data_IF_742442907813
#
_entry.id   IF_742442907813
#
_cell.length_a   1.000
_cell.length_b   1.000
_cell.length_c   1.000
_cell.angle_alpha   90.00
_cell.angle_beta   90.00
_cell.angle_gamma   90.00
#
_symmetry.space_group_name_H-M   'P 1'
#
loop_
_entity.id
_entity.type
_entity.pdbx_description
1 polymer ?
#
# COMPACT_ATOMS: atom_id res chain seq x y z
N UNK A 1 -4.45 16.21 -35.79
CA UNK A 1 -3.67 15.09 -36.30
C UNK A 1 -3.73 13.53 -35.73
N UNK A 2 -4.76 12.75 -36.82
CA UNK A 2 -4.26 11.22 -36.08
C UNK A 2 -2.97 10.70 -36.18
N UNK A 3 -2.77 10.30 -35.22
CA UNK A 3 -1.55 9.20 -35.36
C UNK A 3 -2.18 7.92 -35.93
N UNK A 4 -1.76 7.39 -37.35
CA UNK A 4 -1.65 5.95 -37.93
C UNK A 4 -1.11 5.03 -37.46
N UNK A 5 -2.30 4.04 -36.83
CA UNK A 5 -1.80 3.26 -35.80
C UNK A 5 -0.42 2.42 -37.06
N UNK A 6 0.98 2.33 -36.37
CA UNK A 6 2.12 1.14 -36.88
C UNK A 6 1.63 -0.04 -36.90
N UNK A 7 1.74 -1.08 -37.80
CA UNK A 7 0.98 -2.16 -37.65
C UNK A 7 1.25 -3.19 -36.55
N UNK A 8 0.36 -2.96 -36.07
CA UNK A 8 -0.59 -3.33 -34.53
C UNK A 8 -0.88 -2.56 -33.57
N UNK A 9 -2.64 -1.99 -33.16
CA UNK A 9 -2.99 -1.30 -32.23
C UNK A 9 -1.61 -1.04 -31.24
N UNK A 10 -2.32 -0.39 -29.58
CA UNK A 10 -1.32 0.20 -28.49
C UNK A 10 -1.81 -1.07 -27.95
N UNK A 11 -3.22 -1.96 -27.88
CA UNK A 11 -3.10 -3.21 -26.89
C UNK A 11 -1.97 -4.24 -27.43
N UNK A 12 -2.17 -4.59 -28.70
CA UNK A 12 -1.64 -5.73 -29.42
C UNK A 12 0.17 -5.79 -29.23
N UNK A 13 0.64 -4.30 -29.42
CA UNK A 13 1.87 -4.02 -29.15
C UNK A 13 2.17 -4.59 -27.49
N UNK A 14 1.67 -4.26 -26.68
CA UNK A 14 1.75 -4.23 -25.15
C UNK A 14 1.44 -6.07 -25.05
N UNK A 15 0.77 -5.99 -25.51
CA UNK A 15 0.70 -7.83 -25.24
C UNK A 15 1.56 -8.77 -25.69
N UNK A 16 1.94 -8.28 -27.34
CA UNK A 16 3.08 -9.19 -27.56
C UNK A 16 4.33 -8.61 -26.86
N UNK A 17 5.13 -7.69 -26.53
CA UNK A 17 6.05 -7.42 -25.73
C UNK A 17 6.06 -8.07 -24.48
N UNK A 18 4.67 -8.20 -23.51
CA UNK A 18 4.60 -8.85 -22.24
C UNK A 18 5.22 -10.29 -22.04
N UNK A 19 4.46 -10.81 -23.08
CA UNK A 19 4.92 -12.10 -23.87
C UNK A 19 6.81 -12.32 -24.08
N UNK A 20 7.14 -11.60 -23.85
CA UNK A 20 9.07 -11.65 -24.54
C UNK A 20 9.81 -10.90 -23.17
N UNK A 21 9.12 -9.68 -23.01
CA UNK A 21 10.02 -8.79 -22.30
C UNK A 21 9.43 -8.49 -21.03
N UNK A 22 7.81 -8.69 -20.89
CA UNK A 22 7.28 -8.64 -19.28
C UNK A 22 7.88 -9.41 -18.30
N UNK A 23 7.43 -9.06 -16.82
CA UNK A 23 7.72 -9.99 -15.66
C UNK A 23 6.72 -10.95 -15.47
N UNK A 24 7.23 -12.40 -15.60
CA UNK A 24 6.83 -13.33 -15.33
C UNK A 24 7.44 -14.41 -14.39
N UNK A 25 8.05 -13.64 -13.04
CA UNK A 25 8.59 -14.43 -11.64
C UNK A 25 7.96 -13.85 -10.72
N UNK A 26 6.77 -12.95 -10.84
CA UNK A 26 6.09 -12.14 -9.84
C UNK A 26 5.34 -13.63 -8.93
N UNK A 27 5.45 -13.71 -7.84
CA UNK A 27 4.36 -15.31 -6.90
C UNK A 27 2.60 -14.87 -7.60
N UNK A 28 2.42 -13.71 -7.61
CA UNK A 28 0.85 -13.10 -7.92
C UNK A 28 0.51 -13.09 -9.12
N UNK A 29 1.18 -13.65 -10.19
CA UNK A 29 1.25 -13.69 -11.76
C UNK A 29 1.01 -15.35 -12.05
N UNK A 30 1.35 -16.16 -11.17
CA UNK A 30 1.18 -17.47 -11.51
C UNK A 30 -0.26 -17.91 -11.49
N UNK A 31 -0.79 -16.96 -11.14
CA UNK A 31 -2.50 -17.50 -11.05
C UNK A 31 -3.23 -16.21 -11.25
N UNK A 32 -5.04 -16.66 -11.89
CA UNK A 32 -5.97 -15.85 -11.57
C UNK A 32 -6.74 -15.86 -10.67
N UNK A 33 -6.48 -16.50 -9.61
CA UNK A 33 -7.05 -16.39 -8.22
C UNK A 33 -7.47 -15.24 -8.13
N UNK A 34 -9.21 -14.65 -7.79
CA UNK A 34 -9.11 -13.47 -7.45
C UNK A 34 -8.51 -12.69 -6.17
N UNK A 35 -9.10 -14.21 -4.95
CA UNK A 35 -7.86 -13.59 -3.79
C UNK A 35 -6.44 -13.30 -3.85
N UNK A 36 -5.97 -14.02 -4.69
CA UNK A 36 -4.44 -14.15 -4.39
C UNK A 36 -3.99 -12.73 -5.42
N UNK A 37 -4.82 -12.38 -6.38
CA UNK A 37 -4.82 -11.18 -6.91
C UNK A 37 -5.15 -9.52 -6.23
N UNK A 38 -6.40 -9.70 -5.94
CA UNK A 38 -6.30 -9.31 -4.87
C UNK A 38 -5.36 -8.33 -4.02
N UNK A 39 -5.33 -9.66 -3.26
CA UNK A 39 -4.14 -10.03 -2.27
C UNK A 39 -3.12 -8.79 -2.57
N UNK A 40 -2.11 -9.18 -3.58
CA UNK A 40 -1.37 -8.65 -4.34
C UNK A 40 -1.44 -7.07 -4.38
N UNK A 41 -2.62 -6.85 -4.79
CA UNK A 41 -2.60 -5.31 -5.17
C UNK A 41 -2.76 -4.42 -4.44
N UNK A 42 -3.44 -4.88 -3.09
CA UNK A 42 -3.34 -4.15 -2.08
C UNK A 42 -2.14 -4.29 -1.35
N UNK A 43 -1.02 -4.84 -1.42
CA UNK A 43 0.19 -5.20 -0.66
C UNK A 43 0.83 -4.01 -1.61
N UNK A 44 1.09 -3.95 -3.07
CA UNK A 44 1.38 -3.62 -3.56
C UNK A 44 1.23 -1.90 -3.31
N UNK A 45 -0.23 -1.67 -3.37
CA UNK A 45 -0.38 0.15 -2.88
C UNK A 45 0.57 0.87 -1.99
N UNK A 46 1.54 1.33 -3.14
CA UNK A 46 2.63 2.50 -2.55
C UNK A 46 4.06 1.61 -1.91
N UNK A 47 4.02 0.16 -2.24
CA UNK A 47 5.01 -0.45 -1.54
C UNK A 47 5.98 -1.27 -2.37
N UNK A 48 6.95 -1.13 -2.39
CA UNK A 48 7.90 -1.56 -3.61
C UNK A 48 7.90 -3.02 -4.05
N UNK A 49 7.95 -3.67 -5.02
CA UNK A 49 7.69 -4.94 -5.63
C UNK A 49 8.54 -5.96 -4.74
N UNK A 50 9.79 -5.61 -4.35
CA UNK A 50 10.85 -6.34 -3.86
C UNK A 50 10.50 -6.99 -2.29
N UNK A 51 9.71 -5.67 -1.48
CA UNK A 51 9.30 -6.03 -0.31
C UNK A 51 7.76 -6.75 -0.11
N UNK A 52 6.99 -7.06 -1.31
CA UNK A 52 6.16 -7.25 -1.73
C UNK A 52 6.15 -8.77 -1.84
N UNK A 53 7.01 -9.36 -2.13
CA UNK A 53 7.38 -10.85 -2.39
C UNK A 53 7.17 -11.58 -0.68
N UNK A 54 8.33 -11.29 -0.15
CA UNK A 54 8.26 -11.80 1.49
C UNK A 54 7.04 -11.74 1.86
N UNK A 55 6.18 -10.68 1.76
CA UNK A 55 5.38 -10.54 2.94
C UNK A 55 3.79 -11.02 2.04
N UNK A 56 4.19 -11.63 0.77
CA UNK A 56 2.73 -12.26 0.03
C UNK A 56 2.97 -13.23 0.08
N UNK A 57 3.94 -14.28 -0.19
CA UNK A 57 4.49 -15.84 0.75
C UNK A 57 4.17 -15.92 2.03
N UNK A 58 4.02 -15.46 3.06
CA UNK A 58 3.64 -15.19 4.47
C UNK A 58 2.66 -15.19 4.75
N UNK A 59 1.96 -14.51 4.34
CA UNK A 59 0.81 -13.73 4.21
C UNK A 59 -0.44 -15.35 3.70
N UNK A 60 0.35 -15.90 2.25
CA UNK A 60 -0.41 -16.90 1.94
C UNK A 60 -0.80 -18.37 2.62
N UNK A 61 1.00 -18.47 3.13
CA UNK A 61 0.90 -19.76 4.17
C UNK A 61 0.22 -19.60 5.21
N UNK A 62 -0.22 -18.55 6.14
CA UNK A 62 -0.71 -18.25 7.30
C UNK A 62 -2.49 -18.21 7.01
N UNK A 63 -2.78 -17.50 5.93
CA UNK A 63 -4.01 -17.31 5.40
C UNK A 63 -4.37 -17.11 3.68
N UNK A 64 -4.46 -19.35 3.31
CA UNK A 64 -4.41 -19.73 1.82
C UNK A 64 -5.16 -18.67 1.44
N UNK A 65 -6.75 -18.64 1.52
CA UNK A 65 -7.84 -18.07 0.81
C UNK A 65 -8.49 -17.38 1.95
N UNK A 66 -9.74 -16.60 1.48
CA UNK A 66 -10.27 -15.36 2.13
C UNK A 66 -11.27 -15.75 2.79
N UNK A 67 -11.49 -17.27 3.78
CA UNK A 67 -12.16 -17.32 4.14
C UNK A 67 -11.20 -17.77 5.68
N UNK A 68 -9.89 -17.92 5.67
CA UNK A 68 -9.14 -17.88 6.63
C UNK A 68 -8.57 -16.76 7.08
N UNK A 69 -8.52 -15.36 5.93
CA UNK A 69 -8.28 -14.71 6.00
C UNK A 69 -9.79 -13.59 7.39
N UNK A 70 -10.77 -14.07 6.31
CA UNK A 70 -11.68 -13.38 7.25
C UNK A 70 -12.18 -13.61 9.13
N UNK A 71 -11.74 -15.26 8.99
CA UNK A 71 -11.73 -15.55 10.30
C UNK A 71 -10.49 -15.69 11.15
N UNK A 72 -9.77 -14.66 10.73
CA UNK A 72 -7.85 -14.51 11.71
C UNK A 72 -8.52 -13.39 12.72
N UNK A 73 -8.35 -13.07 13.65
CA UNK A 73 -7.92 -12.22 14.79
C UNK A 73 -7.39 -10.43 13.89
N UNK A 74 -7.82 -9.30 14.00
CA UNK A 74 -7.47 -8.39 13.76
C UNK A 74 -6.10 -8.40 13.65
N UNK A 75 -5.13 -8.70 15.07
CA UNK A 75 -3.98 -8.55 15.58
C UNK A 75 -3.09 -9.70 14.86
N UNK A 76 -3.60 -10.64 14.51
CA UNK A 76 -2.69 -11.59 13.95
C UNK A 76 -2.29 -10.79 12.14
N UNK A 77 -3.14 -10.64 11.59
CA UNK A 77 -2.93 -9.47 10.18
C UNK A 77 -2.40 -8.47 10.50
N UNK A 78 -2.62 -7.54 11.57
CA UNK A 78 -1.58 -6.54 11.59
C UNK A 78 -0.31 -6.97 12.07
N UNK A 79 -0.26 -8.07 12.48
CA UNK A 79 1.36 -8.54 13.02
C UNK A 79 1.89 -8.80 12.20
N UNK A 80 1.31 -9.80 10.65
CA UNK A 80 2.14 -10.31 9.91
C UNK A 80 2.27 -9.24 8.75
N UNK A 81 1.21 -8.20 8.96
CA UNK A 81 1.65 -6.54 8.04
C UNK A 81 2.43 -6.08 8.14
N UNK A 82 3.35 -6.08 9.81
CA UNK A 82 4.40 -5.18 10.37
C UNK A 82 5.37 -5.05 9.66
N UNK A 83 5.46 -3.45 9.24
CA UNK A 83 7.10 -3.16 8.39
C UNK A 83 6.56 -3.19 6.96
N UNK A 84 5.27 -3.35 6.21
CA UNK A 84 4.70 -2.71 5.09
C UNK A 84 4.28 -1.66 5.17
N UNK A 85 4.39 -0.87 6.30
CA UNK A 85 3.26 0.19 6.73
C UNK A 85 1.59 0.75 5.86
N UNK A 86 1.28 2.09 6.10
CA UNK A 86 -0.25 2.22 5.69
C UNK A 86 -1.07 1.25 6.16
N UNK A 87 -1.43 0.90 7.57
CA UNK A 87 -1.82 -0.35 7.72
C UNK A 87 -3.36 -0.06 8.01
N UNK A 88 -4.20 0.84 7.25
CA UNK A 88 -4.97 1.33 7.39
C UNK A 88 -5.97 0.03 5.75
N UNK A 89 -4.50 -0.37 5.04
CA UNK A 89 -4.70 -1.08 4.41
C UNK A 89 -5.00 -2.56 4.57
N UNK A 90 -4.65 -3.19 5.66
CA UNK A 90 -4.63 -4.49 6.42
C UNK A 90 -5.82 -4.32 7.01
N UNK A 91 -6.24 -3.25 7.79
CA UNK A 91 -7.70 -3.36 8.51
C UNK A 91 -8.70 -3.46 7.49
N UNK A 92 -8.34 -2.61 6.31
CA UNK A 92 -9.47 -2.65 5.30
C UNK A 92 -9.06 -4.45 4.56
N UNK A 93 -8.23 -4.97 3.98
CA UNK A 93 -8.30 -6.12 3.58
C UNK A 93 -9.01 -7.05 4.80
N UNK A 94 -8.75 -7.06 6.18
CA UNK A 94 -9.58 -7.74 6.60
C UNK A 94 -10.88 -7.61 7.11
N UNK A 95 -11.30 -6.68 6.84
CA UNK A 95 -12.85 -6.18 6.66
C UNK A 95 -13.53 -6.66 5.34
N UNK A 96 -12.38 -6.51 4.38
CA UNK A 96 -12.98 -6.93 2.76
C UNK A 96 -13.29 -8.28 2.52
N UNK A 97 -12.42 -9.33 3.35
CA UNK A 97 -12.47 -10.69 3.49
C UNK A 97 -14.06 -11.07 4.54
N UNK A 98 -14.04 -10.42 5.63
CA UNK A 98 -15.44 -10.57 6.30
C UNK A 98 -16.60 -10.26 5.20
N UNK A 99 -16.55 -9.03 4.40
CA UNK A 99 -17.51 -8.80 3.66
C UNK A 99 -17.16 -10.17 2.38
N UNK A 100 -16.80 -10.74 2.11
CA UNK A 100 -16.52 -11.53 0.82
C UNK A 100 -17.36 -12.57 1.55
N UNK A 101 -16.96 -13.30 2.64
CA UNK A 101 -17.90 -14.12 3.14
C UNK A 101 -19.22 -14.22 3.47
N UNK A 102 -19.73 -13.19 4.22
CA UNK A 102 -21.06 -12.87 4.38
C UNK A 102 -21.72 -12.30 3.23
N UNK A 103 -21.47 -11.30 2.49
CA UNK A 103 -22.17 -10.86 1.05
C UNK A 103 -22.09 -11.86 0.20
N UNK A 104 -20.97 -12.74 -0.42
CA UNK A 104 -20.78 -12.80 -1.32
C UNK A 104 -20.58 -14.72 -1.23
N UNK A 105 -20.83 -15.08 0.13
CA UNK A 105 -20.49 -16.70 -0.15
C UNK A 105 -18.88 -16.92 -0.64
N UNK A 106 -18.42 -16.04 0.34
CA UNK A 106 -16.71 -16.99 0.05
C UNK A 106 -16.04 -16.32 -1.50
N UNK A 107 -16.79 -16.11 -2.46
CA UNK A 107 -16.76 -15.86 -3.93
C UNK A 107 -16.46 -14.24 -4.06
N UNK A 108 -15.55 -13.84 -4.78
CA UNK A 108 -15.11 -12.50 -5.17
C UNK A 108 -15.87 -12.31 -6.46
N UNK A 109 -17.04 -10.97 -5.86
CA UNK A 109 -17.53 -10.58 -7.31
C UNK A 109 -16.57 -10.59 -8.97
N UNK A 110 -17.22 -10.71 -9.82
CA UNK A 110 -16.80 -11.01 -11.17
C UNK A 110 -16.48 -9.66 -11.87
N UNK A 111 -17.30 -8.44 -11.00
CA UNK A 111 -17.10 -7.48 -12.18
C UNK A 111 -16.51 -6.37 -10.91
N UNK A 112 -15.55 -5.11 -12.29
CA UNK A 112 -15.49 -4.17 -11.24
C UNK A 112 -16.36 -3.30 -10.72
N UNK A 113 -17.83 -2.80 -10.46
CA UNK A 113 -18.63 -1.93 -10.06
C UNK A 113 -18.84 -2.61 -8.92
N UNK A 114 -19.08 -3.95 -8.87
CA UNK A 114 -19.27 -5.01 -7.65
C UNK A 114 -18.10 -4.79 -6.51
N UNK A 115 -16.88 -5.09 -6.78
CA UNK A 115 -15.42 -4.92 -6.47
C UNK A 115 -15.29 -3.32 -5.79
N UNK A 116 -15.55 -2.88 -6.89
CA UNK A 116 -15.90 -1.49 -5.80
C UNK A 116 -16.28 -1.15 -4.92
N UNK A 117 -17.59 -2.30 -4.50
CA UNK A 117 -18.51 -1.52 -3.65
C UNK A 117 -17.19 -2.08 -2.07
N UNK A 118 -16.08 -2.85 -2.45
CA UNK A 118 -15.95 -3.67 -1.08
C UNK A 118 -14.83 -2.86 -0.28
N UNK A 119 -14.70 -2.50 0.95
CA UNK A 119 -13.41 -2.05 1.89
C UNK A 119 -12.38 -1.98 1.38
N UNK A 120 -11.36 -1.32 1.09
CA UNK A 120 -10.42 -0.52 0.63
C UNK A 120 -9.93 -1.24 -0.96
N UNK A 121 -10.98 -1.30 -1.69
CA UNK A 121 -10.98 -1.70 -2.84
C UNK A 121 -11.09 -0.54 -3.65
N UNK A 122 -10.24 0.21 -4.59
CA UNK A 122 -10.63 1.29 -5.07
C UNK A 122 -10.94 1.38 -6.27
N UNK A 123 -11.57 1.87 -7.37
CA UNK A 123 -11.69 1.96 -9.02
C UNK A 123 -10.46 1.13 -9.21
N UNK A 124 -9.11 1.55 -9.40
CA UNK A 124 -8.34 0.96 -10.06
C UNK A 124 -8.06 -0.57 -9.54
N UNK A 125 -8.05 -0.83 -8.36
CA UNK A 125 -7.84 -2.13 -7.71
C UNK A 125 -8.99 -2.76 -8.29
N UNK A 126 -10.33 -2.50 -8.19
CA UNK A 126 -11.41 -3.27 -8.48
C UNK A 126 -11.26 -3.55 -10.46
N UNK A 127 -11.14 -2.51 -11.36
CA UNK A 127 -10.63 -2.92 -12.54
C UNK A 127 -9.06 -4.00 -12.92
N UNK A 128 -8.40 -3.69 -12.20
CA UNK A 128 -7.38 -4.86 -12.03
C UNK A 128 -8.15 -6.00 -11.79
N UNK A 129 -8.53 -6.67 -10.84
CA UNK A 129 -9.02 -7.86 -10.42
C UNK A 129 -10.00 -8.44 -11.23
N UNK A 130 -10.70 -7.50 -11.59
CA UNK A 130 -11.64 -8.15 -12.63
C UNK A 130 -11.18 -7.95 -14.38
N UNK A 131 -10.32 -7.44 -14.79
CA UNK A 131 -9.73 -7.52 -15.79
C UNK A 131 -8.30 -9.08 -15.88
N UNK A 132 -8.10 -9.14 -14.61
CA UNK A 132 -6.62 -10.05 -14.60
C UNK A 132 -7.54 -11.35 -14.30
N UNK A 133 -8.61 -11.62 -13.70
CA UNK A 133 -9.43 -12.82 -13.05
C UNK A 133 -10.69 -13.23 -13.90
N UNK A 134 -11.57 -11.98 -14.59
CA UNK A 134 -12.72 -12.38 -15.40
C UNK A 134 -12.12 -12.07 -16.66
N UNK A 135 -11.88 -11.09 -17.49
CA UNK A 135 -11.46 -10.76 -18.68
C UNK A 135 -12.07 -9.68 -18.90
N UNK A 136 -12.65 -8.75 -17.70
CA UNK A 136 -13.38 -7.76 -17.89
C UNK A 136 -12.79 -6.98 -18.92
N UNK A 137 -13.31 -6.39 -19.95
CA UNK A 137 -13.17 -5.09 -20.29
C UNK A 137 -13.41 -3.57 -19.94
N UNK A 138 -12.18 -3.56 -18.78
CA UNK A 138 -12.08 -2.01 -17.89
C UNK A 138 -10.66 -1.64 -17.85
N UNK A 139 -10.53 -0.69 -18.10
CA UNK A 139 -9.42 0.27 -18.07
C UNK A 139 -8.82 0.20 -16.13
N UNK A 140 -7.71 0.00 -15.75
CA UNK A 140 -6.70 0.76 -14.86
C UNK A 140 -6.21 2.20 -14.86
N UNK A 141 -6.18 2.66 -13.83
CA UNK A 141 -5.69 3.97 -14.12
C UNK A 141 -5.02 4.06 -12.53
N UNK A 142 -3.79 3.12 -12.39
CA UNK A 142 -2.79 3.52 -11.22
C UNK A 142 -1.57 4.77 -11.41
N UNK A 143 -0.68 4.68 -10.72
CA UNK A 143 0.11 5.32 -10.74
C UNK A 143 1.44 5.01 -12.06
N UNK A 144 1.59 4.23 -12.38
CA UNK A 144 2.13 3.45 -13.44
C UNK A 144 1.78 3.88 -15.02
N UNK A 145 0.44 3.23 -15.16
CA UNK A 145 -0.65 3.46 -16.01
C UNK A 145 -0.93 4.65 -16.08
N UNK A 146 -0.93 6.10 -15.43
CA UNK A 146 -1.53 7.03 -15.47
C UNK A 146 0.17 7.74 -16.18
N UNK A 147 1.11 7.15 -15.40
CA UNK A 147 2.19 7.86 -16.30
C UNK A 147 2.77 7.45 -17.92
N UNK A 148 2.13 5.85 -18.18
CA UNK A 148 2.61 5.69 -19.25
C UNK A 148 1.53 6.07 -20.24
N UNK A 149 0.09 6.11 -19.97
CA UNK A 149 -0.91 7.03 -20.50
C UNK A 149 -0.63 8.46 -21.24
N UNK A 150 -0.63 8.85 -19.97
CA UNK A 150 -0.53 10.36 -20.27
C UNK A 150 0.76 10.41 -21.50
N UNK A 151 1.70 9.65 -21.60
CA UNK A 151 2.99 9.84 -22.06
C UNK A 151 2.84 9.63 -23.45
N UNK A 152 2.54 8.16 -23.58
CA UNK A 152 1.72 8.45 -24.98
C UNK A 152 0.80 8.77 -25.36
N UNK A 153 -0.08 9.46 -24.90
CA UNK A 153 -1.29 10.25 -25.94
C UNK A 153 -0.82 11.82 -26.05
N UNK A 154 0.53 11.97 -24.98
CA UNK A 154 0.68 13.65 -24.83
C UNK A 154 -0.01 14.44 -23.83
N UNK A 155 -0.93 14.37 -22.84
CA UNK A 155 -1.98 14.22 -22.18
C UNK A 155 -1.67 15.24 -21.13
N UNK A 156 -2.32 16.69 -21.54
CA UNK A 156 -1.43 17.78 -20.97
C UNK A 156 -2.38 18.05 -19.82
N UNK A 157 -3.40 17.43 -19.20
CA UNK A 157 -4.29 17.55 -18.54
C UNK A 157 -3.66 16.86 -17.13
N UNK A 158 -4.14 18.47 -16.03
CA UNK A 158 -3.09 18.43 -14.60
C UNK A 158 -4.39 17.39 -14.28
N UNK A 159 -3.33 16.08 -13.53
CA UNK A 159 -4.30 15.04 -12.84
C UNK A 159 -4.70 15.28 -11.61
N UNK A 160 -4.58 16.48 -11.04
CA UNK A 160 -5.01 17.25 -9.75
C UNK A 160 -6.26 16.92 -9.71
N UNK A 161 -7.07 17.37 -11.05
CA UNK A 161 -8.10 17.88 -11.46
C UNK A 161 -9.06 16.49 -11.78
N UNK A 162 -10.05 16.06 -11.14
CA UNK A 162 -10.89 14.55 -11.70
C UNK A 162 -11.34 14.49 -13.09
N UNK A 163 -11.99 16.11 -13.70
CA UNK A 163 -12.50 16.07 -14.93
C UNK A 163 -11.37 15.83 -15.88
N UNK A 164 -9.94 15.69 -15.76
CA UNK A 164 -8.95 14.97 -16.15
C UNK A 164 -8.98 13.99 -16.20
N UNK A 165 -8.81 13.19 -14.59
CA UNK A 165 -8.20 12.22 -14.81
C UNK A 165 -10.13 11.46 -15.52
N UNK A 166 -10.85 11.80 -15.24
CA UNK A 166 -11.92 11.18 -16.01
C UNK A 166 -12.21 11.01 -17.61
N UNK A 167 -11.06 11.50 -18.23
CA UNK A 167 -11.14 12.27 -19.45
C UNK A 167 -9.89 11.32 -20.26
N UNK A 168 -8.51 10.76 -19.12
CA UNK A 168 -7.68 10.36 -19.34
C UNK A 168 -8.38 8.61 -19.38
N UNK A 169 -9.07 8.51 -18.28
CA UNK A 169 -10.15 7.55 -18.39
C UNK A 169 -10.78 6.42 -19.67
N UNK A 170 -10.95 7.85 -19.93
CA UNK A 170 -12.04 7.36 -21.08
C UNK A 170 -11.28 7.28 -22.24
N UNK A 171 -10.19 7.63 -22.29
CA UNK A 171 -9.33 7.47 -23.40
C UNK A 171 -8.43 5.94 -23.08
N UNK A 172 -8.14 5.80 -21.87
CA UNK A 172 -7.48 4.66 -21.13
C UNK A 172 -8.32 2.98 -21.93
N UNK A 173 -10.07 3.49 -22.14
CA UNK A 173 -10.45 2.83 -21.91
C UNK A 173 -10.94 2.63 -24.21
N UNK A 174 -10.48 3.77 -24.41
CA UNK A 174 -10.27 2.97 -25.85
C UNK A 174 -9.47 2.53 -26.38
N UNK A 175 -8.40 2.50 -25.82
CA UNK A 175 -6.85 1.65 -26.01
C UNK A 175 -7.42 0.02 -25.54
N UNK A 176 -8.23 -0.40 -25.01
CA UNK A 176 -8.15 -1.70 -24.59
C UNK A 176 -8.03 -2.43 -25.68
N UNK A 177 -7.94 -3.59 -25.37
CA UNK A 177 -8.08 -4.73 -26.40
C UNK A 177 -9.65 -4.99 -26.78
N UNK A 178 -10.17 -5.20 -27.96
CA UNK A 178 -11.47 -5.57 -28.26
C UNK A 178 -12.21 -7.16 -28.72
N UNK A 179 -10.86 -7.56 -28.72
CA UNK A 179 -11.17 -9.35 -28.85
C UNK A 179 -10.23 -10.21 -28.01
N UNK A 180 -11.00 -11.32 -27.75
CA UNK A 180 -10.68 -12.40 -27.09
C UNK A 180 -10.21 -12.11 -25.59
N UNK A 181 -11.16 -11.03 -24.92
CA UNK A 181 -11.20 -10.52 -23.89
C UNK A 181 -10.80 -11.42 -22.73
N UNK A 182 -11.22 -12.50 -22.59
CA UNK A 182 -10.47 -13.50 -21.30
C UNK A 182 -9.02 -14.02 -21.63
N UNK A 183 -8.30 -13.78 -22.74
CA UNK A 183 -6.98 -14.18 -22.53
C UNK A 183 -6.02 -12.28 -23.00
N UNK A 184 -6.51 -11.78 -23.36
CA UNK A 184 -6.55 -10.53 -23.78
C UNK A 184 -6.28 -9.14 -22.61
N UNK A 185 -7.27 -9.22 -22.24
CA UNK A 185 -7.55 -8.27 -20.95
C UNK A 185 -6.66 -8.76 -19.62
N UNK A 186 -6.46 -10.18 -19.25
CA UNK A 186 -5.40 -10.30 -18.02
C UNK A 186 -3.59 -10.02 -18.51
N UNK A 187 -3.36 -9.78 -19.99
CA UNK A 187 -2.18 -9.59 -20.19
C UNK A 187 -2.21 -8.48 -20.77
N UNK A 188 -2.68 -7.90 -21.57
CA UNK A 188 -3.07 -6.18 -21.46
C UNK A 188 -2.69 -5.58 -20.17
N UNK A 189 -4.03 -5.69 -19.23
CA UNK A 189 -3.47 -5.59 -17.74
C UNK A 189 -2.31 -5.18 -17.17
N UNK A 190 -1.38 -6.48 -17.01
CA UNK A 190 -0.30 -6.85 -16.42
C UNK A 190 0.83 -6.20 -17.76
N UNK A 191 0.54 -6.61 -18.81
CA UNK A 191 1.80 -5.47 -19.98
C UNK A 191 1.84 -3.86 -19.10
N UNK A 192 0.79 -3.44 -19.55
CA UNK A 192 0.88 -1.69 -18.99
C UNK A 192 1.15 -1.34 -17.65
N UNK A 193 1.08 -2.00 -16.60
CA UNK A 193 1.66 -2.11 -15.35
C UNK A 193 3.37 -2.19 -15.43
N UNK A 194 3.48 -3.66 -16.03
CA UNK A 194 4.55 -3.89 -16.30
C UNK A 194 5.80 -2.71 -17.03
N UNK A 195 5.29 -2.16 -18.47
CA UNK A 195 5.87 -1.09 -19.09
C UNK A 195 6.22 0.00 -17.95
N UNK A 196 5.19 0.09 -17.39
CA UNK A 196 4.89 1.64 -16.42
C UNK A 196 6.14 1.10 -15.24
N UNK A 197 6.45 0.14 -14.90
CA UNK A 197 7.25 -0.28 -13.59
C UNK A 197 9.11 -0.42 -14.08
N UNK A 198 9.25 -1.02 -15.37
CA UNK A 198 10.27 -1.46 -15.66
C UNK A 198 10.84 -0.19 -16.87
N UNK A 199 10.38 0.02 -17.72
CA UNK A 199 10.62 0.78 -18.84
C UNK A 199 10.03 2.36 -18.51
N UNK A 200 8.74 2.84 -19.22
CA UNK A 200 8.41 3.87 -18.53
C UNK A 200 8.65 4.38 -17.74
N UNK A 201 9.45 4.25 -16.43
CA UNK A 201 10.23 5.25 -15.58
C UNK A 201 9.49 6.19 -15.12
N UNK A 202 9.39 6.51 -13.85
CA UNK A 202 9.23 8.61 -13.51
C UNK A 202 10.30 9.50 -13.54
N UNK A 203 11.63 8.75 -13.67
CA UNK A 203 12.97 9.51 -14.23
C UNK A 203 13.67 8.76 -15.09
N UNK A 204 14.40 8.89 -16.15
CA UNK A 204 15.17 8.75 -17.16
C UNK A 204 14.34 7.07 -17.59
N UNK A 205 13.17 7.64 -18.30
CA UNK A 205 12.74 6.44 -19.02
C UNK A 205 13.24 5.71 -19.93
N UNK A 206 13.51 4.30 -20.18
CA UNK A 206 14.13 3.74 -21.06
C UNK A 206 13.06 3.49 -22.76
N UNK A 207 13.32 4.73 -23.48
CA UNK A 207 12.59 5.31 -24.52
C UNK A 207 12.94 4.17 -25.56
N UNK A 208 14.12 4.01 -25.56
CA UNK A 208 14.84 3.32 -26.85
C UNK A 208 14.46 1.81 -26.67
N UNK A 209 14.13 1.40 -25.41
CA UNK A 209 13.64 0.14 -25.36
C UNK A 209 12.30 -0.06 -25.12
N UNK A 210 11.36 1.07 -25.49
CA UNK A 210 9.89 0.87 -24.86
C UNK A 210 9.59 0.26 -26.17
N UNK A 211 8.37 -0.28 -25.81
CA UNK A 211 7.51 -1.50 -27.31
C UNK A 211 6.70 -0.08 -28.28
N UNK A 212 6.92 0.54 -27.41
CA UNK A 212 5.47 2.28 -27.89
C UNK A 212 6.77 3.00 -28.92
N UNK A 213 7.81 2.90 -28.31
CA UNK A 213 8.97 3.69 -29.60
C UNK A 213 8.49 4.30 -30.83
N UNK A 214 8.59 5.39 -31.19
CA UNK A 214 8.38 6.22 -31.96
C UNK A 214 6.71 6.27 -32.60
N UNK A 215 5.85 5.88 -31.53
CA UNK A 215 4.76 6.12 -31.25
C UNK A 215 4.26 6.95 -30.07
N UNK A 216 4.71 6.95 -29.44
CA UNK A 216 4.99 8.04 -28.42
C UNK A 216 5.18 9.62 -28.16
N UNK A 217 3.75 10.38 -27.37
CA UNK A 217 4.20 11.57 -28.05
C UNK A 217 5.03 12.33 -27.21
N UNK A 218 5.29 11.72 -26.46
CA UNK A 218 6.17 12.67 -25.23
C UNK A 218 7.69 12.66 -25.39
N UNK A 219 7.82 11.30 -26.25
CA UNK A 219 9.23 10.80 -26.46
C UNK A 219 9.49 11.88 -28.03
N UNK A 220 8.45 11.74 -29.04
CA UNK A 220 8.48 12.73 -30.03
C UNK A 220 8.80 14.14 -29.61
N UNK A 221 8.04 15.02 -28.57
CA UNK A 221 8.47 15.79 -27.94
C UNK A 221 9.04 15.93 -27.30
N UNK A 222 10.75 15.06 -27.03
CA UNK A 222 11.40 15.09 -26.47
C UNK A 222 11.57 15.35 -24.56
N UNK A 223 10.31 14.93 -24.04
CA UNK A 223 9.84 15.96 -22.79
C UNK A 223 9.19 14.63 -22.13
N UNK A 224 9.25 13.12 -22.36
CA UNK A 224 8.50 12.42 -21.20
C UNK A 224 8.33 12.71 -19.62
N UNK A 225 9.76 13.13 -18.84
CA UNK A 225 9.67 13.31 -17.77
C UNK A 225 8.30 14.92 -17.23
N UNK A 226 7.84 15.62 -18.57
CA UNK A 226 6.58 16.49 -18.11
C UNK A 226 5.31 16.38 -18.62
N UNK A 227 5.47 14.63 -18.04
CA UNK A 227 4.23 13.92 -18.10
C UNK A 227 4.03 12.86 -16.94
N UNK A 228 2.94 12.86 -16.28
CA UNK A 228 2.11 13.48 -16.18
C UNK A 228 1.91 14.75 -15.21
N UNK A 229 1.29 15.77 -16.19
CA UNK A 229 1.25 16.91 -15.08
C UNK A 229 0.92 16.94 -13.92
N UNK A 230 1.06 17.77 -13.04
CA UNK A 230 0.73 17.73 -11.41
C UNK A 230 0.87 19.00 -10.94
N UNK A 231 -0.03 19.82 -10.35
CA UNK A 231 0.03 20.98 -9.70
C UNK A 231 0.34 21.07 -8.92
N UNK A 232 -0.58 19.80 -8.05
CA UNK A 232 -1.08 20.02 -6.44
C UNK A 232 0.37 19.59 -6.09
N UNK A 233 1.23 20.12 -4.62
CA UNK A 233 2.33 19.97 -4.07
C UNK A 233 1.58 19.45 -2.77
N UNK A 234 1.97 18.37 -2.22
CA UNK A 234 1.81 17.65 -0.81
C UNK A 234 2.31 18.89 0.38
N UNK A 235 1.22 19.76 1.09
CA UNK A 235 1.82 20.44 2.46
C UNK A 235 2.14 19.32 3.06
N UNK A 236 3.26 19.18 3.85
CA UNK A 236 3.71 18.51 4.81
C UNK A 236 3.83 19.26 5.97
N UNK A 237 3.71 18.53 7.32
CA UNK A 237 3.45 19.01 8.76
C UNK A 237 4.59 18.24 9.26
N UNK A 238 4.93 19.10 9.76
CA UNK A 238 5.40 18.30 11.60
C UNK A 238 5.10 17.93 12.87
N UNK A 239 5.26 17.24 13.55
CA UNK A 239 4.60 16.92 14.76
C UNK A 239 5.24 16.30 16.25
N UNK A 240 6.16 16.65 17.29
CA UNK A 240 6.32 15.86 18.21
C UNK A 240 5.64 15.27 19.23
N UNK A 241 6.24 14.15 19.28
CA UNK A 241 5.26 12.92 20.06
C UNK A 241 6.28 12.50 21.11
N UNK A 242 5.92 12.81 22.56
CA UNK A 242 6.68 11.75 23.51
C UNK A 242 5.90 10.50 24.01
N UNK A 243 6.92 9.45 23.76
CA UNK A 243 6.43 8.22 24.70
C UNK A 243 6.95 7.57 25.50
N UNK A 244 6.08 7.10 26.64
CA UNK A 244 6.62 6.36 27.30
C UNK A 244 7.10 5.11 27.22
N UNK A 245 8.12 4.91 27.52
CA UNK A 245 8.76 3.28 27.50
C UNK A 245 8.56 3.09 29.00
N UNK A 246 7.88 2.32 29.38
CA UNK A 246 7.80 1.65 31.25
C UNK A 246 7.97 0.38 30.61
N UNK A 247 9.06 -0.02 30.99
CA UNK A 247 9.09 -1.88 31.33
C UNK A 247 9.20 -2.37 32.70
N UNK A 248 8.64 -3.27 32.85
CA UNK A 248 8.97 -4.05 34.29
C UNK A 248 10.34 -4.60 34.46
N UNK A 249 10.44 -4.67 35.60
CA UNK A 249 11.66 -5.31 35.88
C UNK A 249 11.60 -7.20 35.28
N UNK A 250 10.68 -7.71 34.73
CA UNK A 250 10.91 -9.19 34.59
C UNK A 250 10.69 -8.47 32.39
N UNK A 251 11.13 -7.43 32.48
CA UNK A 251 10.95 -6.80 31.19
C UNK A 251 9.66 -7.13 30.12
N UNK A 252 8.82 -6.90 30.27
CA UNK A 252 7.51 -6.93 29.80
C UNK A 252 7.54 -5.40 29.83
N UNK A 253 6.59 -4.94 28.32
CA UNK A 253 6.57 -3.69 28.09
C UNK A 253 5.01 -2.83 28.08
N UNK A 254 4.55 -1.85 28.73
CA UNK A 254 3.74 -1.63 29.03
C UNK A 254 3.29 -0.21 27.30
N UNK A 255 2.32 -1.61 26.60
CA UNK A 255 1.58 -0.89 25.49
C UNK A 255 0.54 -0.55 25.46
N UNK A 256 -0.18 0.68 24.79
CA UNK A 256 -1.58 0.85 24.61
C UNK A 256 -1.76 0.56 23.35
N UNK A 257 -3.34 0.49 22.94
CA UNK A 257 -3.38 0.20 21.69
C UNK A 257 -4.18 1.56 20.68
N UNK A 258 -3.57 2.11 19.82
CA UNK A 258 -3.83 3.74 19.14
C UNK A 258 -5.44 3.89 18.73
N UNK A 259 -5.95 4.61 19.69
CA UNK A 259 -7.48 5.02 18.56
C UNK A 259 -7.20 5.20 17.28
N UNK A 260 -8.92 5.15 16.98
CA UNK A 260 -9.02 5.23 15.23
C UNK A 260 -10.09 6.31 15.34
N UNK A 261 -9.89 7.26 14.46
CA UNK A 261 -8.95 7.36 13.60
C UNK A 261 -7.72 8.39 14.25
N UNK A 262 -6.51 8.25 13.63
CA UNK A 262 -4.95 8.61 13.60
C UNK A 262 -3.83 8.16 13.08
N UNK A 263 -2.65 8.61 13.90
CA UNK A 263 -1.51 8.28 13.28
C UNK A 263 -1.34 6.50 14.46
N UNK A 264 -0.81 5.91 13.06
CA UNK A 264 -1.01 4.43 13.60
C UNK A 264 -1.84 3.62 14.50
N UNK A 265 -3.49 4.20 13.70
CA UNK A 265 -4.71 3.56 14.26
C UNK A 265 -4.63 2.32 14.27
N UNK A 266 -5.05 1.60 15.63
CA UNK A 266 -5.65 0.30 15.80
C UNK A 266 -4.20 -0.29 15.83
N UNK A 267 -2.80 0.33 16.28
CA UNK A 267 -1.64 -1.15 16.14
C UNK A 267 -1.52 -0.64 17.60
N UNK A 268 -0.56 -1.25 18.25
CA UNK A 268 -0.43 -1.40 19.79
C UNK A 268 1.05 -0.71 19.70
N UNK A 269 1.40 0.80 20.20
CA UNK A 269 2.23 1.43 20.81
C UNK A 269 2.68 1.50 21.92
N UNK A 270 4.13 2.73 22.34
CA UNK A 270 4.33 2.98 23.66
C UNK A 270 3.62 4.19 23.66
N UNK A 271 2.64 4.33 24.82
CA UNK A 271 1.87 5.36 25.28
C UNK A 271 2.50 6.69 24.58
N UNK A 272 1.57 7.55 23.39
CA UNK A 272 1.78 8.35 22.99
C UNK A 272 1.52 10.13 23.81
N UNK A 273 2.10 10.80 24.01
CA UNK A 273 1.90 11.85 25.21
C UNK A 273 1.86 13.27 24.36
N UNK A 274 1.51 14.16 24.89
CA UNK A 274 1.59 15.54 23.61
C UNK A 274 2.92 16.25 24.32
N UNK A 275 3.43 16.11 25.42
CA UNK A 275 4.68 16.66 25.62
C UNK A 275 4.72 15.82 27.29
N UNK A 276 6.56 16.77 28.01
CA UNK A 276 7.34 15.92 29.03
C UNK A 276 6.44 15.68 29.64
N UNK A 277 5.83 17.03 30.08
CA UNK A 277 4.96 17.12 31.74
C UNK A 277 3.93 16.63 31.64
N UNK A 278 2.87 15.99 30.62
CA UNK A 278 2.19 15.01 31.08
C UNK A 278 2.29 13.51 30.55
N UNK A 279 3.44 12.87 30.24
CA UNK A 279 4.64 12.17 29.94
C UNK A 279 4.97 11.72 31.91
N UNK A 280 5.56 12.60 32.24
CA UNK A 280 6.16 12.56 33.95
C UNK A 280 4.79 12.29 34.70
N UNK A 281 3.94 12.86 34.42
CA UNK A 281 2.18 13.04 35.54
C UNK A 281 1.73 11.56 35.05
N UNK A 282 2.28 10.62 34.29
CA UNK A 282 1.95 9.21 33.77
C UNK A 282 3.03 8.42 34.46
N UNK A 283 3.69 8.43 35.24
CA UNK A 283 4.61 8.16 36.20
C UNK A 283 4.12 7.82 37.59
N UNK A 284 4.43 7.13 38.18
CA UNK A 284 3.82 7.03 40.30
C UNK A 284 5.15 7.90 40.22
N UNK A 285 4.30 9.09 41.25
CA UNK A 285 5.47 10.04 41.51
C UNK A 285 6.86 9.72 42.18
N UNK A 286 6.92 9.06 42.86
CA UNK A 286 8.11 8.01 43.40
C UNK A 286 9.21 7.34 42.23
N UNK A 287 8.99 7.27 41.00
CA UNK A 287 9.43 7.25 40.00
C UNK A 287 9.95 7.89 38.93
N UNK A 288 9.48 9.32 39.05
CA UNK A 288 9.66 10.11 38.26
C UNK A 288 11.12 10.84 37.83
N UNK A 289 12.02 10.54 38.89
CA UNK A 289 13.29 10.89 38.88
C UNK A 289 14.27 9.64 38.63
N UNK A 290 13.24 8.59 38.18
CA UNK A 290 14.10 7.49 37.44
C UNK A 290 13.73 7.51 35.64
N UNK A 291 13.04 8.71 35.18
CA UNK A 291 12.73 8.63 34.19
C UNK A 291 14.04 9.18 32.87
N UNK A 292 14.42 8.30 31.87
CA UNK A 292 15.69 8.62 31.51
C UNK A 292 15.44 8.72 29.70
N UNK A 293 15.61 10.26 29.43
CA UNK A 293 15.49 10.34 27.71
C UNK A 293 16.63 9.57 27.27
N UNK A 294 16.11 9.59 25.98
CA UNK A 294 16.52 8.27 24.97
C UNK A 294 16.79 9.33 23.41
N UNK A 295 17.35 8.88 22.54
CA UNK A 295 17.52 9.49 21.25
C UNK A 295 16.38 9.52 20.79
N UNK A 296 16.24 11.26 20.23
CA UNK A 296 14.95 11.66 19.02
C UNK A 296 15.00 10.55 17.99
N UNK A 297 14.05 10.14 17.62
CA UNK A 297 13.69 8.95 16.64
C UNK A 297 13.36 9.66 15.67
N UNK A 298 13.53 10.43 14.27
CA UNK A 298 12.92 11.02 13.19
C UNK A 298 11.77 10.03 12.39
N UNK A 299 10.42 10.04 12.35
CA UNK A 299 10.19 9.30 11.53
C UNK A 299 8.88 10.05 10.41
N UNK A 300 9.40 9.66 9.45
CA UNK A 300 8.49 10.17 8.25
C UNK A 300 7.75 9.33 7.32
N UNK A 301 6.41 10.16 7.56
CA UNK A 301 5.53 9.56 6.89
C UNK A 301 4.84 10.61 5.59
N UNK A 302 4.17 9.83 4.71
CA UNK A 302 3.87 10.44 3.30
C UNK A 302 3.68 12.42 3.82
N UNK A 303 2.55 12.30 4.69
CA UNK A 303 1.98 14.09 4.52
C UNK A 303 2.42 14.41 6.37
N UNK A 304 3.74 14.13 6.81
CA UNK A 304 3.75 13.90 8.21
C UNK A 304 5.39 13.77 8.57
N UNK A 305 6.09 14.78 9.26
CA UNK A 305 6.93 14.40 10.04
C UNK A 305 6.93 14.15 11.36
N UNK A 306 7.64 13.17 11.93
CA UNK A 306 7.37 13.02 13.55
C UNK A 306 8.07 13.09 14.14
N UNK A 307 8.81 14.19 15.27
CA UNK A 307 9.84 13.33 16.29
C UNK A 307 9.44 12.87 17.30
N UNK A 308 10.00 11.80 17.44
CA UNK A 308 9.18 10.93 18.67
C UNK A 308 10.70 11.15 19.83
N UNK A 309 9.98 11.31 20.59
CA UNK A 309 10.94 11.35 22.34
C UNK A 309 11.04 10.12 22.97
N UNK A 310 11.56 9.42 23.15
CA UNK A 310 11.52 8.10 23.87
C UNK A 310 12.05 8.11 25.17
N UNK A 311 11.48 8.07 26.62
CA UNK A 311 11.49 7.95 27.64
C UNK A 311 11.39 7.12 28.59
N UNK A 312 12.79 6.09 28.88
CA UNK A 312 12.79 5.04 29.47
C UNK A 312 12.60 5.03 30.97
N UNK A 313 11.67 4.16 31.73
CA UNK A 313 11.58 3.54 33.09
C UNK A 313 10.88 2.51 33.70
N UNK A 314 12.34 2.04 34.82
CA UNK A 314 11.61 0.57 34.69
C UNK A 314 10.54 0.71 36.07
N UNK A 315 9.72 -0.08 35.77
CA UNK A 315 8.59 0.22 37.14
C UNK A 315 8.82 -1.24 38.03
N UNK A 316 8.56 -1.50 39.54
CA UNK A 316 8.64 -2.41 40.07
C UNK A 316 7.15 -3.49 39.62
N UNK A 317 7.47 -4.70 40.28
CA UNK A 317 5.87 -5.49 40.28
C UNK A 317 4.96 -4.77 40.93
N UNK A 318 3.54 -5.32 40.20
CA UNK A 318 2.64 -4.77 40.92
C UNK A 318 2.19 -3.08 40.66
N UNK A 319 3.23 -2.29 39.73
CA UNK A 319 3.43 -1.14 39.52
C UNK A 319 2.61 -0.90 38.48
N UNK A 320 1.84 0.06 37.42
CA UNK A 320 1.61 0.19 36.19
C UNK A 320 1.94 1.73 35.64
N UNK A 321 1.96 2.19 34.59
CA UNK A 321 1.88 3.37 33.77
C UNK A 321 0.56 3.98 34.47
N UNK A 322 0.02 5.43 34.66
CA UNK A 322 -1.04 5.86 35.31
C UNK A 322 -1.75 6.27 33.52
N UNK A 323 -1.46 5.55 32.53
CA UNK A 323 -2.31 5.67 31.41
C UNK A 323 -3.00 4.44 30.77
N UNK A 324 -3.70 4.82 29.54
CA UNK A 324 -4.46 3.35 29.69
C UNK A 324 -3.49 2.40 28.52
N UNK A 325 -3.10 1.09 28.86
CA UNK A 325 -2.34 0.22 28.10
C UNK A 325 -2.36 -1.33 29.15
N UNK A 326 -1.64 -2.34 28.84
CA UNK A 326 -1.48 -3.49 29.44
C UNK A 326 0.29 -3.87 29.24
N UNK A 327 0.68 -4.70 30.33
CA UNK A 327 2.25 -5.45 29.97
C UNK A 327 1.65 -6.48 28.91
N UNK A 328 3.06 -6.40 28.37
CA UNK A 328 2.90 -7.54 27.00
C UNK A 328 4.44 -7.59 26.96
N UNK A 329 4.41 -9.20 27.47
CA UNK A 329 5.87 -10.22 27.70
C UNK A 329 6.54 -9.48 26.38
N UNK A 330 7.94 -9.95 26.41
CA UNK A 330 9.01 -9.80 25.51
C UNK A 330 8.83 -10.62 24.32
N UNK A 331 8.43 -11.94 24.23
CA UNK A 331 7.78 -12.85 23.60
C UNK A 331 6.75 -12.71 22.62
N UNK A 332 5.79 -11.70 22.92
CA UNK A 332 4.55 -11.38 22.68
C UNK A 332 4.37 -10.20 21.83
N UNK A 333 4.88 -9.45 22.20
CA UNK A 333 5.19 -7.96 21.33
C UNK A 333 6.11 -7.61 19.99
N UNK A 334 6.82 -8.98 19.69
CA UNK A 334 7.13 -9.05 17.99
C UNK A 334 5.89 -9.54 17.18
N UNK A 335 5.06 -10.34 18.19
CA UNK A 335 3.62 -11.20 17.09
C UNK A 335 2.65 -9.48 16.56
N UNK A 336 2.43 -8.35 17.42
CA UNK A 336 1.94 -7.30 17.53
C UNK A 336 2.10 -6.57 16.63
N UNK A 337 0.61 -5.78 15.90
CA UNK A 337 0.92 -5.14 15.23
C UNK A 337 1.59 -3.78 15.56
N UNK A 338 2.86 -3.37 15.50
CA UNK A 338 3.50 -2.20 15.63
C UNK A 338 4.10 -1.39 15.00
N UNK A 339 3.78 0.15 14.77
CA UNK A 339 4.76 0.93 13.74
C UNK A 339 5.84 0.31 13.77
N UNK A 340 6.65 0.43 12.62
CA UNK A 340 8.32 0.21 12.17
C UNK A 340 9.29 1.00 13.84
N UNK A 341 8.83 2.13 13.78
CA UNK A 341 9.94 2.79 14.45
C UNK A 341 9.96 2.18 15.87
N UNK A 342 8.46 2.29 16.78
CA UNK A 342 8.06 1.24 17.86
C UNK A 342 8.99 -0.13 17.80
N UNK A 343 9.14 -0.69 16.88
CA UNK A 343 9.41 -2.08 16.68
C UNK A 343 10.71 -1.81 16.86
N UNK A 344 11.67 -0.77 15.76
CA UNK A 344 13.17 -0.72 16.28
C UNK A 344 13.47 -0.35 17.45
N UNK A 345 12.70 0.05 18.23
CA UNK A 345 12.87 1.09 19.50
C UNK A 345 12.93 -0.53 20.53
N UNK A 346 11.91 -1.16 20.62
CA UNK A 346 12.06 -2.11 21.88
C UNK A 346 12.65 -3.48 21.30
N UNK A 347 13.79 -3.60 19.49
CA UNK A 347 14.04 -4.92 19.12
C UNK A 347 15.50 -4.34 19.73
N UNK A 348 16.12 -2.92 20.49
CA UNK A 348 17.80 -2.19 21.25
C UNK A 348 18.04 -2.83 22.68
#
# INVERSE_FOLDING_TARGET
MRLSPGAGGFAETLIRWQVTDGRHDLPWQASQNPYRVWLSEIMLQQTQVVTVRDYFTRFLQRFPDVAALAQAPLDDVLGLWSGLGYYSRARNMHLCAQRVMTLHGGLFPDNAAQLATLPGVGPSTAAAVASICFGERVAILDGNVKRVLTRYLGFEGDLARSVNEHSLLREATRLLPEQHLATNMPRYTQAIMDLGATVCTARKPACAACPLHGQCRAEALSSPEAFPVKTRKLKRTAQTLWLLWAESEDGAVWLSQRPTPGVWAGLYCLPLLDDRDTLQAAVPAVLQSQLRDQCVVKHVLTHKDLYLHPVRVVLPRGLSPMVSGGWVESGHWPQLGLPAPIRKLLAT
#
